data_IF_456379689666
#
_entry.id   IF_456379689666
#
_cell.length_a   1.000
_cell.length_b   1.000
_cell.length_c   1.000
_cell.angle_alpha   90.00
_cell.angle_beta   90.00
_cell.angle_gamma   90.00
#
_symmetry.space_group_name_H-M   'P 1'
#
loop_
_entity.id
_entity.type
_entity.pdbx_description
1 polymer ?
#
# COMPACT_ATOMS: atom_id res chain seq x y z
N UNK A 1 -22.08 37.44 15.00
CA UNK A 1 -21.44 36.13 15.76
C UNK A 1 -21.76 35.46 14.33
N UNK A 2 -21.34 35.00 13.20
CA UNK A 2 -21.81 34.19 12.10
C UNK A 2 -21.51 32.71 12.33
N UNK A 3 -22.25 32.26 12.57
CA UNK A 3 -22.29 30.47 12.28
C UNK A 3 -21.42 29.55 11.13
N UNK A 4 -20.39 29.20 10.82
CA UNK A 4 -19.72 28.61 10.24
C UNK A 4 -20.54 27.48 9.86
N UNK A 5 -21.19 27.13 9.06
CA UNK A 5 -21.52 25.80 8.59
C UNK A 5 -20.26 24.89 8.31
N UNK A 6 -19.48 24.23 9.19
CA UNK A 6 -18.83 22.73 9.13
C UNK A 6 -19.72 22.18 8.26
N UNK A 7 -18.76 21.92 6.89
CA UNK A 7 -19.18 21.03 6.15
C UNK A 7 -19.04 19.63 6.46
N UNK A 8 -20.11 18.61 6.61
CA UNK A 8 -20.09 17.10 6.59
C UNK A 8 -19.21 16.44 5.82
N UNK A 9 -18.01 16.38 5.81
CA UNK A 9 -17.55 15.33 4.98
C UNK A 9 -16.51 14.66 5.76
N UNK A 10 -16.42 14.24 6.98
CA UNK A 10 -15.75 13.74 8.13
C UNK A 10 -15.87 12.56 8.27
N UNK A 11 -16.00 11.36 7.24
CA UNK A 11 -15.80 10.51 7.34
C UNK A 11 -15.11 9.67 8.34
N UNK A 12 -15.16 9.33 10.03
CA UNK A 12 -14.65 8.71 10.50
C UNK A 12 -14.07 7.84 9.57
N UNK A 13 -12.74 6.43 10.12
CA UNK A 13 -12.28 5.54 9.67
C UNK A 13 -13.13 4.45 10.13
N UNK A 14 -14.45 4.13 9.05
CA UNK A 14 -15.38 3.15 9.29
C UNK A 14 -14.83 1.92 9.73
N UNK A 15 -14.79 1.45 10.74
CA UNK A 15 -14.28 -0.15 10.94
C UNK A 15 -13.00 0.49 12.29
N UNK A 16 -13.27 -0.97 12.69
CA UNK A 16 -11.24 -1.01 13.99
C UNK A 16 -10.45 -0.52 13.46
N UNK A 17 -9.26 -0.08 13.73
CA UNK A 17 -8.37 0.63 13.17
C UNK A 17 -7.17 -0.11 14.18
N UNK A 18 -6.68 -1.72 13.66
CA UNK A 18 -5.83 -2.32 14.58
C UNK A 18 -4.42 -2.28 14.27
N UNK A 19 -4.04 -1.47 13.23
CA UNK A 19 -2.65 -1.48 13.23
C UNK A 19 -2.44 0.25 12.41
N UNK A 20 -1.54 0.65 12.84
CA UNK A 20 -0.58 2.59 13.10
C UNK A 20 0.70 2.23 12.30
N UNK A 21 1.04 2.40 10.92
CA UNK A 21 2.19 2.63 10.59
C UNK A 21 2.78 3.82 10.19
N UNK A 22 3.26 4.49 10.19
CA UNK A 22 4.20 6.34 10.32
C UNK A 22 5.36 6.30 9.47
N UNK A 23 5.77 7.45 8.83
CA UNK A 23 6.79 7.91 7.85
C UNK A 23 7.18 9.17 8.67
N UNK A 24 8.15 10.08 8.18
CA UNK A 24 8.60 11.15 8.44
C UNK A 24 7.50 12.39 8.30
N UNK A 25 6.35 12.01 7.51
CA UNK A 25 5.60 13.32 6.96
C UNK A 25 4.22 12.55 7.24
N UNK A 26 3.97 11.20 7.51
CA UNK A 26 2.41 11.26 7.50
C UNK A 26 2.46 10.10 8.88
N UNK A 27 0.88 9.84 9.10
CA UNK A 27 0.67 8.73 9.80
C UNK A 27 -0.35 7.73 8.77
N UNK A 28 -0.46 6.42 9.28
CA UNK A 28 -0.95 5.60 8.19
C UNK A 28 -1.90 4.76 9.37
N UNK A 29 -3.44 4.74 9.26
CA UNK A 29 -4.53 4.18 9.82
C UNK A 29 -5.00 3.12 9.31
N UNK A 30 -4.53 1.66 9.53
CA UNK A 30 -5.26 0.46 8.67
C UNK A 30 -5.91 -0.63 9.79
N UNK A 31 -7.11 -0.90 8.63
CA UNK A 31 -7.88 -1.69 9.18
C UNK A 31 -7.49 -2.89 8.87
N UNK A 32 -7.78 -4.06 9.67
CA UNK A 32 -7.68 -5.30 10.30
C UNK A 32 -9.41 -6.33 10.12
N UNK A 33 -9.07 -7.13 9.17
CA UNK A 33 -10.21 -8.36 9.37
C UNK A 33 -9.70 -9.59 8.76
N UNK A 34 -8.83 -10.21 9.65
CA UNK A 34 -8.43 -11.52 9.48
C UNK A 34 -8.04 -11.73 8.29
N UNK A 35 -6.71 -12.02 7.63
CA UNK A 35 -6.68 -12.49 6.32
C UNK A 35 -6.94 -14.08 5.97
N UNK A 36 -7.36 -14.31 4.85
CA UNK A 36 -6.69 -15.08 4.09
C UNK A 36 -5.58 -15.25 3.82
N UNK A 37 -4.70 -16.20 4.65
CA UNK A 37 -3.04 -16.21 4.40
C UNK A 37 -2.43 -16.33 2.62
N UNK A 38 -1.52 -15.15 2.53
CA UNK A 38 -0.76 -15.55 1.80
C UNK A 38 0.51 -15.28 2.05
N UNK A 39 1.17 -16.70 1.79
CA UNK A 39 2.62 -16.52 1.83
C UNK A 39 3.53 -15.14 2.15
N UNK A 40 3.85 -14.63 3.01
CA UNK A 40 4.50 -13.29 2.97
C UNK A 40 5.52 -12.93 4.11
N UNK A 41 6.97 -13.44 3.68
CA UNK A 41 7.88 -13.13 4.26
C UNK A 41 8.90 -11.80 4.13
N UNK A 42 8.10 -10.88 4.21
CA UNK A 42 8.59 -9.38 4.37
C UNK A 42 7.84 -8.58 5.49
N UNK A 43 8.54 -7.70 6.05
CA UNK A 43 7.68 -6.35 6.58
C UNK A 43 6.79 -5.97 5.95
N UNK A 44 5.27 -5.96 6.53
CA UNK A 44 3.90 -5.70 5.87
C UNK A 44 3.03 -5.83 7.14
N UNK A 45 2.22 -4.79 6.54
CA UNK A 45 0.68 -5.10 7.51
C UNK A 45 -0.18 -5.14 7.15
N UNK A 46 -1.25 -6.38 7.26
CA UNK A 46 -2.73 -6.82 6.24
C UNK A 46 -3.71 -5.14 6.24
N UNK A 47 -3.84 -5.58 5.29
CA UNK A 47 -5.15 -4.41 4.60
C UNK A 47 -6.28 -4.41 4.55
N UNK A 48 -7.39 -4.75 5.43
CA UNK A 48 -8.74 -5.08 5.15
C UNK A 48 -9.47 -3.62 5.05
N UNK A 49 -10.17 -3.57 3.96
CA UNK A 49 -10.81 -1.87 4.00
C UNK A 49 -10.14 -1.06 3.70
N UNK A 50 -9.35 -0.19 4.07
CA UNK A 50 -8.84 1.15 3.83
C UNK A 50 -7.85 1.29 4.35
N UNK A 51 -6.61 1.77 3.83
CA UNK A 51 -5.66 2.91 4.32
C UNK A 51 -5.97 4.11 4.44
N UNK A 52 -5.79 5.12 5.43
CA UNK A 52 -5.96 6.27 6.14
C UNK A 52 -4.65 7.07 6.23
N UNK A 53 -4.58 8.15 5.12
CA UNK A 53 -3.14 8.50 5.12
C UNK A 53 -3.30 10.10 5.88
N UNK A 54 -2.49 10.39 7.54
CA UNK A 54 -2.95 11.54 7.67
C UNK A 54 -1.51 12.61 7.60
N UNK A 55 -1.38 13.36 7.48
CA UNK A 55 -0.40 14.41 7.33
C UNK A 55 -0.24 14.65 8.75
N UNK A 56 1.30 15.16 8.89
CA UNK A 56 1.89 15.64 10.18
C UNK A 56 1.70 16.87 10.34
N UNK A 57 2.08 16.98 9.19
CA UNK A 57 2.39 18.99 9.32
C UNK A 57 0.41 19.95 8.93
N UNK A 58 -0.27 19.26 8.15
CA UNK A 58 -1.45 18.96 8.56
C UNK A 58 -2.22 18.05 8.16
N UNK A 59 -2.88 18.16 9.41
CA UNK A 59 -3.80 16.70 9.67
C UNK A 59 -5.21 16.71 9.37
N UNK A 60 -5.76 17.83 8.73
CA UNK A 60 -6.84 18.43 8.24
C UNK A 60 -6.75 17.74 6.25
N UNK A 61 -5.16 17.53 6.15
CA UNK A 61 -4.94 16.97 4.70
C UNK A 61 -4.88 15.55 4.69
N UNK A 62 -6.15 15.22 5.10
CA UNK A 62 -5.87 13.23 5.05
C UNK A 62 -7.16 12.62 3.77
N UNK A 63 -6.30 11.68 3.30
CA UNK A 63 -7.04 10.71 2.24
C UNK A 63 -6.90 9.53 2.94
N UNK A 64 -7.94 8.54 2.00
CA UNK A 64 -8.33 7.05 2.16
C UNK A 64 -8.71 6.35 0.82
N UNK A 65 -7.39 5.28 0.89
CA UNK A 65 -7.85 4.54 -0.71
C UNK A 65 -8.26 2.94 -0.08
N UNK A 66 -8.88 2.44 -0.38
CA UNK A 66 -9.66 0.97 -0.26
C UNK A 66 -8.81 0.19 -1.15
N UNK A 67 -8.65 -0.74 0.14
CA UNK A 67 -7.34 -1.52 -0.69
C UNK A 67 -7.46 -3.09 0.69
N UNK A 68 -7.46 -4.49 -0.52
CA UNK A 68 -7.40 -5.55 0.09
C UNK A 68 -6.31 -6.43 -0.18
N UNK A 69 -5.05 -6.72 0.81
CA UNK A 69 -3.93 -7.23 0.67
C UNK A 69 -3.06 -6.97 1.97
N UNK A 70 -2.07 -6.44 1.42
CA UNK A 70 -1.26 -6.41 2.62
C UNK A 70 -0.08 -4.78 1.83
N UNK A 71 -0.12 -4.04 2.64
CA UNK A 71 1.11 -2.74 2.50
C UNK A 71 2.37 -3.33 2.97
N UNK A 72 3.11 -2.91 2.27
CA UNK A 72 5.04 -3.48 2.23
C UNK A 72 5.44 -2.17 3.16
N UNK A 73 5.91 -2.80 4.21
CA UNK A 73 6.31 -1.22 5.34
C UNK A 73 7.83 -1.23 5.52
N UNK A 74 8.62 -2.11 4.24
CA UNK A 74 10.32 -2.43 4.57
C UNK A 74 10.89 -0.96 4.71
N UNK A 75 10.43 -0.28 3.25
CA UNK A 75 11.17 0.93 2.56
C UNK A 75 10.02 2.29 3.00
N UNK A 76 9.11 1.83 3.85
CA UNK A 76 8.10 3.21 4.54
C UNK A 76 8.45 4.53 4.69
N UNK A 77 9.71 4.32 5.16
CA UNK A 77 10.04 5.70 5.27
C UNK A 77 10.68 6.64 4.35
N UNK A 78 11.49 5.62 3.34
CA UNK A 78 12.44 6.44 1.98
C UNK A 78 11.09 6.15 1.04
N UNK A 79 10.45 5.56 0.62
CA UNK A 79 9.32 5.45 -0.40
C UNK A 79 8.73 6.82 -0.76
N UNK A 80 8.44 7.16 -1.93
CA UNK A 80 7.32 8.24 -2.00
C UNK A 80 6.31 7.76 -2.32
N UNK A 81 5.69 6.67 -2.55
CA UNK A 81 4.52 5.38 -2.64
C UNK A 81 4.03 4.63 -1.32
N UNK A 82 2.91 4.12 -1.12
CA UNK A 82 2.89 3.03 -0.40
C UNK A 82 2.25 2.15 -1.71
N UNK A 83 3.71 0.91 -1.16
CA UNK A 83 3.61 -0.65 -1.71
C UNK A 83 2.25 -1.49 -1.36
N UNK A 84 1.37 -1.15 -2.26
CA UNK A 84 -0.14 -1.86 -1.70
C UNK A 84 0.07 -3.38 -2.36
N UNK A 85 0.20 -4.60 -1.68
CA UNK A 85 -0.15 -6.17 -3.17
C UNK A 85 -0.78 -6.85 -2.36
N UNK A 86 -1.71 -7.29 -3.44
CA UNK A 86 -2.36 -8.75 -3.25
C UNK A 86 -2.01 -9.53 -4.07
N UNK A 87 -2.11 -10.80 -3.19
CA UNK A 87 -1.64 -12.17 -3.75
C UNK A 87 -2.60 -13.15 -4.12
N UNK A 88 -3.15 -13.95 -4.82
CA UNK A 88 -4.02 -14.64 -4.91
C UNK A 88 -3.84 -15.89 -5.29
N UNK A 89 -4.10 -16.56 -5.09
CA UNK A 89 -3.47 -17.81 -5.47
C UNK A 89 -4.74 -19.10 -6.23
N UNK A 90 -4.14 -19.50 -7.25
CA UNK A 90 -4.98 -19.66 -8.00
C UNK A 90 -4.45 -21.03 -8.82
N UNK A 91 -5.11 -22.07 -9.76
CA UNK A 91 -4.28 -22.99 -10.25
C UNK A 91 -4.43 -23.28 -11.79
N UNK A 92 -3.49 -23.23 -12.47
CA UNK A 92 -4.05 -23.46 -13.90
C UNK A 92 -2.73 -24.90 -14.89
N UNK A 93 -4.06 -25.37 -14.96
CA UNK A 93 -3.44 -27.12 -15.25
C UNK A 93 -2.78 -27.40 -14.37
N UNK A 94 -3.34 -27.72 -13.16
CA UNK A 94 -2.28 -28.56 -12.20
C UNK A 94 -1.19 -27.57 -11.44
N UNK A 95 -0.49 -26.46 -12.25
CA UNK A 95 0.31 -26.00 -11.53
C UNK A 95 -0.49 -25.16 -10.37
N UNK A 96 0.25 -24.70 -9.28
CA UNK A 96 0.33 -23.23 -8.57
C UNK A 96 0.76 -22.39 -8.68
N UNK A 97 -0.03 -20.95 -9.21
CA UNK A 97 0.21 -19.84 -9.41
C UNK A 97 -0.62 -18.77 -8.70
N UNK A 98 0.54 -17.27 -8.58
CA UNK A 98 -0.45 -16.89 -7.86
C UNK A 98 -0.55 -15.09 -8.73
N UNK A 99 -1.50 -15.02 -8.70
CA UNK A 99 -1.95 -13.47 -9.37
C UNK A 99 -1.37 -12.55 -8.25
N UNK A 100 -0.56 -11.35 -8.81
CA UNK A 100 0.19 -10.70 -8.04
C UNK A 100 -0.61 -9.35 -8.68
N UNK A 101 -1.43 -8.32 -7.84
CA UNK A 101 -1.81 -7.34 -7.97
C UNK A 101 -1.30 -6.07 -7.12
N UNK A 102 -0.08 -5.12 -7.80
CA UNK A 102 0.77 -4.03 -7.25
C UNK A 102 0.23 -2.89 -7.26
N UNK A 103 -0.75 -2.11 -6.02
CA UNK A 103 -0.78 -0.91 -6.48
C UNK A 103 0.38 0.07 -5.83
N UNK A 104 0.91 1.28 -6.37
CA UNK A 104 1.60 2.09 -5.74
C UNK A 104 1.00 3.64 -5.96
N UNK A 105 0.81 3.74 -4.58
CA UNK A 105 -0.35 5.02 -3.92
C UNK A 105 0.58 6.22 -3.78
N UNK A 106 0.67 7.29 -4.48
CA UNK A 106 1.14 8.14 -3.83
C UNK A 106 0.79 9.05 -2.50
N UNK A 107 1.70 9.06 -1.40
CA UNK A 107 1.56 9.46 -0.53
C UNK A 107 1.16 10.53 0.02
N UNK A 108 1.24 11.88 -0.77
CA UNK A 108 0.68 13.09 -0.76
C UNK A 108 -1.08 13.24 -0.72
N UNK A 109 -1.07 12.30 -2.38
CA UNK A 109 -2.48 12.78 -2.98
C UNK A 109 -3.43 11.60 -2.74
N UNK A 110 -2.79 10.51 -2.28
CA UNK A 110 -4.03 9.62 -2.40
C UNK A 110 -3.90 8.41 -3.69
N UNK A 111 -3.34 9.27 -4.84
CA UNK A 111 -4.06 8.56 -5.91
C UNK A 111 -2.79 7.62 -6.18
N UNK A 112 -3.08 6.50 -6.91
CA UNK A 112 -2.73 5.34 -8.07
C UNK A 112 -1.58 6.00 -8.71
N UNK A 113 -0.60 6.24 -8.28
CA UNK A 113 0.74 6.52 -9.58
C UNK A 113 1.22 5.94 -10.41
N UNK A 114 1.31 4.15 -10.21
CA UNK A 114 1.06 2.84 -10.72
C UNK A 114 0.58 2.06 -10.52
N UNK A 115 0.06 1.20 -11.43
CA UNK A 115 -0.65 -0.79 -11.36
C UNK A 115 0.30 -1.15 -11.97
N UNK A 116 0.11 -2.72 -11.16
CA UNK A 116 0.84 -3.87 -12.03
C UNK A 116 0.00 -5.10 -11.80
N UNK A 117 -0.78 -5.80 -12.48
CA UNK A 117 -1.29 -7.16 -12.66
C UNK A 117 -0.33 -7.84 -13.38
N UNK A 118 -0.07 -9.08 -12.22
CA UNK A 118 0.77 -10.35 -13.57
C UNK A 118 0.44 -11.42 -12.35
N UNK A 119 1.11 -12.57 -13.16
CA UNK A 119 0.94 -13.46 -12.64
C UNK A 119 2.40 -14.04 -12.50
N UNK A 120 3.03 -14.52 -11.38
CA UNK A 120 4.27 -15.51 -10.94
C UNK A 120 3.81 -16.74 -10.76
N UNK A 121 4.97 -17.29 -10.77
CA UNK A 121 5.16 -18.47 -10.30
C UNK A 121 6.34 -18.64 -9.02
N UNK A 122 5.44 -19.51 -7.88
CA UNK A 122 5.78 -18.97 -6.73
C UNK A 122 4.91 -18.71 -5.29
N UNK A 123 5.21 -18.75 -4.21
CA UNK A 123 4.52 -18.48 -3.40
C UNK A 123 5.31 -17.02 -2.60
N UNK A 124 4.23 -16.15 -2.70
CA UNK A 124 5.04 -14.72 -2.32
C UNK A 124 5.56 -13.86 -2.07
N UNK A 125 5.74 -12.59 -1.74
CA UNK A 125 6.65 -11.56 -1.52
C UNK A 125 7.56 -11.77 -0.65
N UNK A 126 8.85 -11.77 -0.82
CA UNK A 126 9.38 -11.52 0.27
C UNK A 126 11.19 -10.43 0.95
N UNK A 127 10.68 -10.16 -0.36
CA UNK A 127 11.06 -8.24 -0.05
C UNK A 127 10.95 -7.35 -0.67
N UNK A 128 10.69 -6.07 0.20
CA UNK A 128 10.26 -4.67 -0.98
C UNK A 128 11.60 -3.44 -0.57
N UNK A 129 12.27 -3.13 -1.39
CA UNK A 129 13.23 -2.02 -1.05
C UNK A 129 12.85 -0.95 -2.25
N UNK A 130 13.37 0.26 -1.71
CA UNK A 130 13.53 1.31 -2.16
C UNK A 130 14.26 2.06 -2.35
N UNK A 131 15.47 2.30 -3.20
CA UNK A 131 16.49 2.84 -3.46
C UNK A 131 16.42 4.79 -4.99
N UNK A 132 16.48 5.61 -2.91
CA UNK A 132 16.06 7.05 -3.39
C UNK A 132 17.20 7.63 -4.47
N UNK A 133 18.03 7.14 -4.21
CA UNK A 133 19.25 7.64 -5.62
C UNK A 133 18.80 7.29 -6.40
N UNK A 134 18.31 5.80 -7.27
CA UNK A 134 17.87 5.54 -8.99
C UNK A 134 16.25 5.55 -8.80
N UNK A 135 15.57 6.46 -8.04
CA UNK A 135 14.20 6.22 -7.93
C UNK A 135 13.50 4.89 -8.40
N UNK A 136 14.01 3.56 -7.88
CA UNK A 136 13.52 2.52 -8.05
C UNK A 136 12.94 1.38 -6.78
N UNK A 137 11.43 1.18 -7.08
CA UNK A 137 11.56 0.05 -6.48
C UNK A 137 11.79 -1.12 -6.90
N UNK A 138 12.17 -1.77 -6.22
CA UNK A 138 12.35 -3.69 -6.47
C UNK A 138 11.42 -4.72 -5.27
N UNK A 139 10.48 -5.71 -5.52
CA UNK A 139 9.93 -6.03 -4.80
C UNK A 139 10.12 -7.37 -5.72
N UNK A 140 10.25 -8.39 -4.61
CA UNK A 140 10.82 -9.53 -4.71
C UNK A 140 10.04 -10.79 -4.74
N UNK A 141 9.58 -11.39 -5.39
CA UNK A 141 8.88 -12.72 -5.18
C UNK A 141 9.10 -13.84 -5.07
N UNK A 142 9.36 -14.83 -4.71
CA UNK A 142 9.98 -16.26 -4.44
C UNK A 142 10.92 -16.61 -5.60
N UNK A 143 10.43 -16.16 -7.11
CA UNK A 143 11.16 -16.50 -8.37
C UNK A 143 11.05 -15.57 -9.48
N UNK A 144 11.23 -14.60 -9.15
CA UNK A 144 10.56 -13.33 -9.77
C UNK A 144 11.14 -11.72 -9.24
N UNK A 145 11.55 -10.71 -10.33
CA UNK A 145 11.49 -9.63 -9.18
C UNK A 145 10.95 -8.62 -10.47
N UNK A 146 10.35 -8.21 -9.44
CA UNK A 146 9.29 -6.60 -9.66
C UNK A 146 10.15 -5.71 -9.93
N UNK A 147 10.80 -4.75 -11.03
CA UNK A 147 11.59 -2.93 -11.23
C UNK A 147 10.53 -2.65 -11.38
N UNK A 148 10.39 -1.79 -10.37
CA UNK A 148 9.42 -0.13 -10.91
C UNK A 148 10.39 0.85 -10.93
N UNK A 149 10.79 1.30 -12.20
CA UNK A 149 11.95 2.59 -12.97
C UNK A 149 11.13 3.88 -13.13
N UNK A 150 10.22 4.91 -12.49
CA UNK A 150 9.87 5.89 -13.20
C UNK A 150 9.58 6.67 -11.95
N UNK A 151 9.21 8.28 -12.42
CA UNK A 151 8.90 9.10 -11.51
C UNK A 151 7.67 8.73 -10.76
N UNK A 152 8.52 8.03 -9.47
CA UNK A 152 7.21 7.73 -8.52
C UNK A 152 6.92 8.38 -7.76
N UNK A 153 5.95 9.19 -7.25
CA UNK A 153 5.44 10.05 -6.57
C UNK A 153 6.23 11.75 -7.16
N UNK A 154 6.08 11.55 -8.28
CA UNK A 154 6.25 13.50 -8.76
C UNK A 154 5.14 13.86 -9.75
N UNK A 155 3.76 14.03 -8.72
CA UNK A 155 2.57 14.71 -9.47
C UNK A 155 3.93 15.98 -10.06
N UNK A 156 3.07 16.52 -11.36
CA UNK A 156 3.53 17.68 -12.08
C UNK A 156 3.28 19.16 -11.08
#
# INVERSE_FOLDING_TARGET
FERVKVSESDSEPDGPVDYCVWDRNHFYLVGDSSPKQAFLDCPAVPVHGNVTAISREAPELRWTYPFEGFLLTNSIDRCPVLPLIRVEESQVAGYSVQKVHLSLVDKQSGQVAYELKTQSFGFGVSNCEYDPIEQRLEVLLQREKLRISKRIGVSP
#
